data_IF_346613960558
#
_entry.id   IF_346613960558
#
_cell.length_a   1.000
_cell.length_b   1.000
_cell.length_c   1.000
_cell.angle_alpha   90.00
_cell.angle_beta   90.00
_cell.angle_gamma   90.00
#
_symmetry.space_group_name_H-M   'P 1'
#
loop_
_entity.id
_entity.type
_entity.pdbx_description
1 polymer ?
#
# COMPACT_ATOMS: atom_id res chain seq x y z
N UNK A 1 28.46 -9.94 41.16
CA UNK A 1 28.39 -10.96 39.91
C UNK A 1 29.84 -10.75 39.01
N UNK A 2 30.62 -11.08 39.21
CA UNK A 2 31.35 -11.19 38.01
C UNK A 2 31.10 -11.00 36.51
N UNK A 3 31.51 -10.28 36.23
CA UNK A 3 31.39 -9.80 34.82
C UNK A 3 32.48 -10.77 33.64
N UNK A 4 32.46 -11.85 33.07
CA UNK A 4 33.14 -12.41 32.87
C UNK A 4 33.43 -11.50 30.71
N UNK A 5 34.49 -11.53 30.27
CA UNK A 5 34.35 -11.41 28.50
C UNK A 5 35.45 -12.63 28.11
N UNK A 6 34.69 -13.30 26.92
CA UNK A 6 35.34 -13.84 25.64
C UNK A 6 34.96 -13.24 24.59
N UNK A 7 36.81 -13.47 24.10
CA UNK A 7 37.36 -12.92 23.29
C UNK A 7 36.72 -14.26 21.57
N UNK A 8 36.40 -13.61 20.55
CA UNK A 8 35.96 -14.60 19.60
C UNK A 8 36.63 -14.08 18.02
N UNK A 9 37.81 -14.63 17.25
CA UNK A 9 37.98 -14.45 16.02
C UNK A 9 36.88 -14.67 14.68
N UNK A 10 36.32 -13.65 14.74
CA UNK A 10 35.71 -13.85 13.22
C UNK A 10 36.34 -15.01 12.32
N UNK A 11 37.16 -15.04 12.08
CA UNK A 11 38.46 -15.54 11.03
C UNK A 11 38.35 -16.80 11.12
N UNK A 12 37.85 -17.29 12.31
CA UNK A 12 37.78 -18.81 12.71
C UNK A 12 36.10 -19.28 12.51
N UNK A 13 35.56 -18.38 12.26
CA UNK A 13 33.88 -18.83 11.55
C UNK A 13 33.53 -18.82 10.70
N UNK A 14 34.56 -17.99 9.81
CA UNK A 14 34.23 -18.12 8.28
C UNK A 14 35.58 -17.48 7.73
N UNK A 15 35.51 -17.86 6.02
CA UNK A 15 37.03 -18.44 5.07
C UNK A 15 37.59 -17.01 4.76
N UNK A 16 38.85 -16.67 5.36
CA UNK A 16 39.35 -15.52 5.08
C UNK A 16 39.23 -14.55 3.68
N UNK A 17 39.01 -15.60 2.64
CA UNK A 17 38.73 -15.06 1.18
C UNK A 17 37.33 -14.22 1.54
N UNK A 18 36.57 -14.85 2.17
CA UNK A 18 35.70 -14.31 2.06
C UNK A 18 35.49 -12.57 2.91
N UNK A 19 35.64 -13.17 4.10
CA UNK A 19 35.83 -11.97 4.67
C UNK A 19 36.77 -10.40 4.48
N UNK A 20 37.73 -11.15 3.50
CA UNK A 20 38.35 -9.75 2.68
C UNK A 20 37.52 -9.10 1.30
N UNK A 21 36.78 -10.26 1.00
CA UNK A 21 35.98 -9.91 0.02
C UNK A 21 34.82 -9.07 0.29
N UNK A 22 34.35 -9.13 1.34
CA UNK A 22 33.23 -8.32 2.08
C UNK A 22 33.74 -6.95 2.99
N UNK A 23 35.09 -6.92 2.98
CA UNK A 23 35.81 -5.87 3.68
C UNK A 23 36.09 -4.90 2.29
N UNK A 24 36.46 -5.66 1.03
CA UNK A 24 36.88 -4.82 -0.13
C UNK A 24 35.43 -4.32 -0.77
N UNK A 25 34.64 -4.88 -0.46
CA UNK A 25 33.21 -4.61 -0.95
C UNK A 25 32.43 -3.23 0.00
N UNK A 26 32.62 -3.48 1.14
CA UNK A 26 32.14 -2.41 2.38
C UNK A 26 33.20 -0.88 2.36
N UNK A 27 34.37 -1.28 1.67
CA UNK A 27 35.34 -0.13 1.47
C UNK A 27 35.18 0.45 0.10
N UNK A 28 34.87 -0.04 -0.73
CA UNK A 28 34.22 0.20 -2.38
C UNK A 28 33.08 1.08 -2.21
N UNK A 29 32.19 1.01 -1.10
CA UNK A 29 30.82 1.06 -1.44
C UNK A 29 30.87 2.79 -0.54
N UNK A 30 31.90 2.50 0.53
CA UNK A 30 32.26 3.97 1.23
C UNK A 30 32.91 5.08 0.47
N UNK A 31 33.57 4.63 -0.75
CA UNK A 31 34.09 5.07 -1.49
C UNK A 31 33.60 5.56 -2.34
N UNK A 32 32.32 5.07 -2.98
CA UNK A 32 31.12 5.13 -3.44
C UNK A 32 30.96 6.68 -3.36
N UNK A 33 30.17 6.40 -2.29
CA UNK A 33 29.61 7.30 -1.38
C UNK A 33 30.48 8.67 -1.37
N UNK A 34 31.67 8.70 -1.06
CA UNK A 34 32.34 9.69 -0.97
C UNK A 34 32.74 10.38 -2.35
N UNK A 35 32.60 9.95 -3.52
CA UNK A 35 32.73 10.81 -4.93
C UNK A 35 31.16 10.89 -5.18
N UNK A 36 30.23 10.79 -4.80
CA UNK A 36 28.82 10.87 -5.45
C UNK A 36 28.33 12.06 -4.29
N UNK A 37 29.06 12.38 -3.19
CA UNK A 37 28.89 13.53 -2.66
C UNK A 37 28.85 14.92 -2.87
N UNK A 38 27.96 15.01 -3.57
CA UNK A 38 27.84 16.50 -4.77
C UNK A 38 28.35 17.98 -3.95
N UNK A 39 27.57 17.78 -2.63
CA UNK A 39 27.59 19.49 -1.70
C UNK A 39 29.24 18.53 -1.22
N UNK A 40 29.99 17.97 -0.67
CA UNK A 40 31.70 17.11 -0.21
C UNK A 40 31.53 17.77 0.83
N UNK A 41 30.50 18.02 1.71
CA UNK A 41 30.03 18.05 3.15
C UNK A 41 30.86 17.11 4.16
N UNK A 42 31.02 15.77 3.25
CA UNK A 42 31.20 14.44 3.97
C UNK A 42 29.81 13.94 4.93
N UNK A 43 28.77 14.16 4.87
CA UNK A 43 27.34 14.19 5.31
C UNK A 43 26.58 13.53 4.75
N UNK A 44 26.38 12.68 3.73
CA UNK A 44 25.35 12.20 3.04
C UNK A 44 24.57 10.70 4.16
N UNK A 45 25.67 10.10 4.30
CA UNK A 45 25.60 9.12 5.15
C UNK A 45 24.93 9.44 6.83
N UNK A 46 25.38 10.48 7.40
CA UNK A 46 24.79 11.12 8.35
C UNK A 46 23.40 11.33 8.03
N UNK A 47 22.98 12.49 6.89
CA UNK A 47 22.17 12.49 6.36
C UNK A 47 20.45 11.71 6.12
N UNK A 48 21.35 10.58 5.66
CA UNK A 48 20.56 9.40 5.36
C UNK A 48 19.65 8.90 6.89
N UNK A 49 20.80 8.78 7.86
CA UNK A 49 20.65 8.33 9.00
C UNK A 49 19.75 9.14 9.89
N UNK A 50 19.75 11.01 9.67
CA UNK A 50 18.79 11.71 9.81
C UNK A 50 17.54 11.43 9.13
N UNK A 51 17.54 10.76 8.24
CA UNK A 51 16.14 10.57 7.19
C UNK A 51 15.44 9.86 8.21
N UNK A 52 16.09 8.57 8.35
CA UNK A 52 15.63 7.60 9.33
C UNK A 52 14.97 7.42 10.83
N UNK A 53 15.96 8.69 11.63
CA UNK A 53 15.55 8.99 12.65
C UNK A 53 14.44 9.52 12.43
N UNK A 54 14.30 10.88 11.56
CA UNK A 54 13.04 11.39 11.31
C UNK A 54 11.52 10.37 11.48
N UNK A 55 11.89 9.61 10.66
CA UNK A 55 10.94 8.22 9.57
C UNK A 55 10.25 7.36 10.95
N UNK A 56 11.23 6.99 11.90
CA UNK A 56 11.24 6.22 12.94
C UNK A 56 9.96 7.18 13.88
N UNK A 57 10.94 8.64 14.45
CA UNK A 57 10.11 9.29 15.25
C UNK A 57 8.40 9.71 14.86
N UNK A 58 7.80 9.50 13.23
CA UNK A 58 6.99 9.79 12.57
C UNK A 58 6.08 7.95 12.80
N UNK A 59 6.87 7.49 12.48
CA UNK A 59 6.36 5.85 13.22
C UNK A 59 6.11 5.94 14.90
N UNK A 60 6.97 6.03 15.64
CA UNK A 60 6.65 6.34 17.03
C UNK A 60 5.09 7.08 17.37
N UNK A 61 5.11 8.36 16.58
CA UNK A 61 3.80 9.53 16.96
C UNK A 61 3.07 8.59 16.50
N UNK A 62 3.18 7.96 15.29
CA UNK A 62 1.85 6.97 14.57
C UNK A 62 1.49 6.01 15.14
N UNK A 63 1.67 5.17 15.79
CA UNK A 63 2.13 4.13 16.94
C UNK A 63 0.92 4.83 17.96
N UNK A 64 1.39 6.04 18.55
CA UNK A 64 0.85 6.52 19.77
C UNK A 64 -0.65 6.78 19.78
N UNK A 65 -1.05 7.22 18.29
CA UNK A 65 -1.98 8.01 17.45
C UNK A 65 -2.96 6.93 16.87
N UNK A 66 -2.53 5.84 17.08
CA UNK A 66 -3.15 4.27 16.36
C UNK A 66 -3.33 5.38 14.94
N UNK A 67 -2.34 5.86 14.08
CA UNK A 67 -2.25 6.04 12.80
C UNK A 67 -1.60 5.27 12.19
N UNK A 68 -2.19 5.08 10.96
CA UNK A 68 -1.31 4.21 9.42
C UNK A 68 -0.41 5.19 8.65
N UNK A 69 0.53 4.85 8.71
CA UNK A 69 1.32 5.89 7.51
C UNK A 69 1.81 5.08 6.18
N UNK A 70 1.34 5.64 5.28
CA UNK A 70 1.46 5.22 3.88
C UNK A 70 2.58 5.72 3.33
N UNK A 71 3.56 5.23 2.57
CA UNK A 71 4.62 5.41 2.14
C UNK A 71 4.64 5.45 0.69
N UNK A 72 4.56 6.86 0.45
CA UNK A 72 3.89 7.59 -1.47
C UNK A 72 5.27 7.37 -1.91
N UNK A 73 5.16 6.11 -3.29
CA UNK A 73 5.89 6.26 -3.93
C UNK A 73 6.46 7.13 -4.82
N UNK A 74 7.28 7.44 -5.72
CA UNK A 74 7.51 9.16 -6.37
C UNK A 74 8.26 8.28 -8.05
N UNK A 75 9.21 9.16 -8.34
CA UNK A 75 9.80 8.61 -9.82
C UNK A 75 10.84 7.10 -9.81
N UNK A 76 10.95 6.55 -10.94
CA UNK A 76 11.80 5.08 -10.52
C UNK A 76 12.88 5.41 -10.25
N UNK A 77 13.78 6.25 -10.35
CA UNK A 77 14.69 6.50 -9.98
C UNK A 77 15.08 7.03 -8.54
N UNK A 78 14.05 7.11 -8.03
CA UNK A 78 14.07 7.57 -6.18
C UNK A 78 13.61 6.36 -5.30
N UNK A 79 12.59 5.41 -6.36
CA UNK A 79 12.32 4.30 -5.66
C UNK A 79 12.52 3.19 -5.03
N UNK A 80 14.18 2.77 -5.38
CA UNK A 80 14.53 1.81 -4.66
C UNK A 80 15.54 2.44 -3.26
N UNK A 81 15.22 4.14 -3.23
CA UNK A 81 15.66 3.95 -1.66
C UNK A 81 14.72 4.41 -0.86
N UNK A 82 13.53 5.14 -1.22
CA UNK A 82 12.18 4.97 -0.85
C UNK A 82 11.26 3.50 -0.30
N UNK A 83 12.07 2.73 -1.50
CA UNK A 83 11.26 1.26 -0.90
C UNK A 83 12.34 0.57 0.25
N UNK A 84 13.76 0.78 0.16
CA UNK A 84 14.82 0.67 1.50
C UNK A 84 14.29 1.27 2.97
N UNK A 85 13.70 2.46 3.07
CA UNK A 85 13.21 2.98 3.78
C UNK A 85 11.76 2.47 4.64
N UNK A 86 10.93 2.23 3.39
CA UNK A 86 9.45 1.76 3.73
C UNK A 86 9.55 -0.01 4.24
N UNK A 87 10.50 -0.35 3.63
CA UNK A 87 10.59 -2.15 4.20
C UNK A 87 11.67 -2.39 5.40
N UNK A 88 12.49 -1.20 5.68
CA UNK A 88 12.76 -1.13 6.62
C UNK A 88 11.37 -0.85 8.19
N UNK A 89 11.18 0.01 7.80
CA UNK A 89 10.23 0.18 8.58
C UNK A 89 9.27 -0.16 8.90
N UNK A 90 8.55 -1.57 7.71
CA UNK A 90 7.64 -2.35 8.12
C UNK A 90 7.99 -3.49 9.28
N UNK A 91 9.51 -3.59 8.38
CA UNK A 91 10.40 -4.96 9.16
C UNK A 91 10.43 -4.67 10.88
N UNK A 92 10.47 -3.19 10.84
CA UNK A 92 10.59 -2.69 12.82
C UNK A 92 9.14 -2.53 13.28
N UNK A 93 8.12 -2.29 12.87
CA UNK A 93 6.96 -1.84 12.87
C UNK A 93 6.22 -2.27 12.61
N UNK A 94 6.04 -3.55 11.62
CA UNK A 94 4.63 -4.21 11.37
C UNK A 94 4.94 -5.74 11.74
N UNK A 95 6.23 -6.00 12.80
CA UNK A 95 7.05 -7.35 13.45
C UNK A 95 5.65 -7.53 14.87
N UNK A 96 4.62 -7.30 15.00
CA UNK A 96 3.77 -7.40 16.31
C UNK A 96 2.47 -7.42 15.46
N UNK A 97 1.28 -8.33 16.35
CA UNK A 97 0.35 -8.35 15.76
C UNK A 97 -0.43 -6.99 16.25
N UNK A 98 -0.89 -6.30 15.61
CA UNK A 98 -1.59 -4.61 15.96
C UNK A 98 -2.89 -5.05 15.69
N UNK A 99 -4.00 -4.61 16.57
CA UNK A 99 -5.60 -3.94 16.94
C UNK A 99 -5.86 -3.76 15.62
N UNK A 100 -5.28 -2.81 15.15
CA UNK A 100 -5.75 -2.36 14.41
C UNK A 100 -5.03 -2.09 12.86
N UNK A 101 -4.42 -3.15 12.31
CA UNK A 101 -3.28 -3.97 11.77
C UNK A 101 -2.38 -2.93 11.32
N UNK A 102 -1.06 -3.19 10.18
CA UNK A 102 0.17 -2.92 10.12
C UNK A 102 0.16 -1.20 10.37
N UNK A 103 1.19 -0.63 10.29
CA UNK A 103 1.22 0.66 10.71
C UNK A 103 1.91 1.16 9.79
N UNK A 104 2.85 0.59 8.59
CA UNK A 104 3.69 1.15 7.96
C UNK A 104 2.71 0.55 6.63
N UNK A 105 3.10 1.12 5.29
CA UNK A 105 2.62 0.06 4.26
C UNK A 105 3.69 1.11 3.25
N UNK A 106 4.13 0.17 2.03
CA UNK A 106 4.47 0.94 1.11
C UNK A 106 4.04 1.06 -0.21
N UNK A 107 4.24 1.69 -0.96
CA UNK A 107 3.60 1.66 -2.33
C UNK A 107 3.97 1.31 -3.63
N UNK A 108 2.88 0.41 -4.05
CA UNK A 108 4.04 -0.20 -5.36
C UNK A 108 3.32 -0.07 -6.55
N UNK A 109 3.92 0.65 -7.38
CA UNK A 109 3.58 1.49 -9.04
C UNK A 109 3.65 0.44 -9.81
N UNK A 110 2.61 -0.24 -9.88
CA UNK A 110 2.14 -1.08 -11.04
C UNK A 110 2.67 -1.03 -12.44
N UNK A 111 2.34 0.15 -12.79
CA UNK A 111 2.90 0.75 -14.10
C UNK A 111 4.33 0.49 -14.75
N UNK A 112 5.28 -0.04 -13.36
CA UNK A 112 6.77 -0.32 -13.51
C UNK A 112 6.77 -1.75 -14.13
N UNK A 113 7.71 -2.00 -15.16
CA UNK A 113 7.61 -3.45 -15.88
C UNK A 113 8.16 -4.28 -14.45
N UNK A 114 9.01 -4.20 -13.45
CA UNK A 114 9.63 -4.66 -12.41
C UNK A 114 8.58 -4.83 -11.25
N UNK A 115 7.82 -4.11 -11.20
CA UNK A 115 6.41 -3.95 -9.97
C UNK A 115 6.34 -5.36 -9.44
N UNK A 116 5.85 -6.23 -10.05
CA UNK A 116 4.94 -7.11 -9.69
C UNK A 116 6.13 -8.69 -9.03
N UNK A 117 7.11 -8.43 -9.87
CA UNK A 117 8.01 -9.06 -9.10
C UNK A 117 9.07 -8.66 -8.09
N UNK A 118 8.70 -7.44 -8.02
CA UNK A 118 9.37 -6.46 -6.53
C UNK A 118 8.63 -7.05 -5.03
N UNK A 119 7.03 -6.75 -6.10
CA UNK A 119 5.87 -7.10 -4.41
C UNK A 119 6.04 -8.88 -4.46
N UNK A 120 6.23 -9.31 -5.15
CA UNK A 120 6.52 -10.86 -5.12
C UNK A 120 8.08 -11.07 -4.09
N UNK A 121 9.13 -10.33 -4.00
CA UNK A 121 10.46 -10.24 -3.32
C UNK A 121 10.44 -10.11 -2.12
N UNK A 122 9.40 -9.02 -2.12
CA UNK A 122 8.98 -7.93 -0.63
C UNK A 122 8.35 -8.64 0.35
N UNK A 123 7.68 -9.55 -0.46
CA UNK A 123 6.62 -10.72 0.54
C UNK A 123 7.52 -11.79 0.47
N UNK A 124 8.26 -12.46 0.17
CA UNK A 124 9.13 -13.49 0.41
C UNK A 124 10.27 -13.23 1.38
N UNK A 125 10.61 -11.95 1.56
CA UNK A 125 11.15 -11.37 2.45
C UNK A 125 10.59 -11.08 3.79
N UNK A 126 9.08 -10.26 3.57
CA UNK A 126 8.38 -10.25 4.78
C UNK A 126 8.48 -11.31 5.59
N UNK A 127 7.86 -12.30 4.64
CA UNK A 127 7.39 -13.49 5.24
C UNK A 127 8.86 -14.35 5.71
N UNK A 128 9.95 -14.60 5.20
CA UNK A 128 11.41 -14.76 5.90
C UNK A 128 11.73 -13.80 7.18
N UNK A 129 11.35 -12.84 7.34
CA UNK A 129 11.73 -11.80 8.21
C UNK A 129 10.63 -11.89 9.52
N UNK A 130 9.12 -11.95 9.17
CA UNK A 130 8.27 -12.41 10.44
C UNK A 130 7.70 -11.49 10.33
N UNK A 131 7.64 -10.72 9.68
CA UNK A 131 6.82 -9.30 9.32
C UNK A 131 5.42 -9.00 8.28
N UNK A 132 4.73 -8.20 8.93
CA UNK A 132 3.72 -8.40 7.94
C UNK A 132 3.66 -7.15 6.87
N UNK A 133 3.66 -7.86 5.64
CA UNK A 133 3.80 -7.10 4.15
C UNK A 133 2.25 -6.01 3.97
N UNK A 134 2.55 -4.81 4.29
CA UNK A 134 0.90 -3.68 3.94
C UNK A 134 1.56 -3.42 2.35
N UNK A 135 1.37 -3.40 1.68
CA UNK A 135 0.93 -2.85 0.05
C UNK A 135 0.13 -2.18 -0.62
N UNK A 136 0.08 -0.83 -0.40
CA UNK A 136 -0.46 0.00 -1.51
C UNK A 136 -0.13 -0.29 -3.34
N UNK A 137 -1.47 -0.79 -3.62
CA UNK A 137 -1.36 -1.01 -5.35
C UNK A 137 -1.70 0.66 -6.13
N UNK A 138 -0.76 0.74 -6.67
CA UNK A 138 -1.32 1.66 -7.41
C UNK A 138 -0.95 1.72 -9.31
N UNK A 139 -1.75 2.19 -10.13
CA UNK A 139 -0.98 2.30 -11.74
C UNK A 139 0.24 3.09 -11.30
N UNK A 140 0.14 4.21 -11.12
CA UNK A 140 0.90 5.32 -11.33
C UNK A 140 0.78 6.75 -11.43
N UNK A 141 1.32 7.65 -11.30
CA UNK A 141 1.26 9.11 -11.06
C UNK A 141 2.67 10.05 -12.05
N UNK A 142 3.24 9.15 -12.60
CA UNK A 142 4.77 9.83 -12.96
C UNK A 142 5.20 9.56 -14.28
N UNK A 143 4.11 8.75 -15.34
CA UNK A 143 4.31 8.40 -16.61
C UNK A 143 4.77 9.22 -17.74
N UNK A 144 4.26 10.11 -17.98
CA UNK A 144 5.16 11.81 -18.81
C UNK A 144 6.49 11.95 -18.69
N UNK A 145 6.56 12.11 -16.91
CA UNK A 145 8.17 12.31 -16.80
C UNK A 145 9.43 11.37 -17.08
N UNK A 146 8.15 9.90 -16.62
CA UNK A 146 9.30 8.73 -16.83
C UNK A 146 9.70 8.74 -18.36
N UNK A 147 9.16 8.73 -19.24
CA UNK A 147 9.38 8.14 -20.55
C UNK A 147 10.04 9.53 -20.86
N UNK A 148 9.81 10.64 -20.85
CA UNK A 148 10.44 11.40 -21.38
C UNK A 148 11.79 11.62 -20.78
N UNK A 149 12.40 11.19 -19.37
CA UNK A 149 13.89 10.83 -18.81
C UNK A 149 14.37 9.95 -19.47
N UNK A 150 13.60 8.54 -19.76
CA UNK A 150 13.85 7.38 -20.38
C UNK A 150 14.50 8.00 -21.93
N UNK A 151 13.96 8.67 -22.59
CA UNK A 151 14.46 9.23 -24.09
C UNK A 151 15.67 10.35 -23.89
N UNK A 152 15.38 10.95 -22.81
CA UNK A 152 16.32 11.89 -23.02
C UNK A 152 17.61 11.20 -22.62
N UNK A 153 17.75 10.25 -21.22
CA UNK A 153 19.16 9.83 -21.04
C UNK A 153 19.49 8.12 -22.11
N UNK A 154 18.27 7.52 -23.12
CA UNK A 154 18.72 6.74 -24.09
C UNK A 154 18.67 5.41 -23.54
N UNK A 155 17.95 5.33 -22.10
CA UNK A 155 17.57 4.54 -21.38
C UNK A 155 16.27 3.62 -21.78
N UNK A 156 16.33 2.27 -21.36
CA UNK A 156 15.02 1.82 -21.44
C UNK A 156 13.97 2.45 -20.57
N UNK A 157 13.05 2.73 -21.08
CA UNK A 157 11.98 3.06 -20.58
C UNK A 157 11.04 2.14 -19.29
N UNK A 158 11.10 2.39 -18.24
CA UNK A 158 10.99 1.58 -17.32
C UNK A 158 9.51 1.18 -16.69
N UNK A 159 8.41 2.16 -17.52
CA UNK A 159 6.97 1.52 -17.49
C UNK A 159 6.55 0.87 -18.52
N UNK A 160 5.62 -0.12 -18.66
CA UNK A 160 4.79 -0.67 -19.71
C UNK A 160 4.93 -0.02 -21.05
N UNK A 161 4.79 -1.06 -21.78
CA UNK A 161 4.73 -1.03 -22.94
C UNK A 161 3.00 0.19 -23.27
N UNK A 162 1.92 -0.59 -22.57
CA UNK A 162 0.83 0.65 -22.99
C UNK A 162 -0.14 0.25 -21.65
N UNK A 163 -1.05 0.58 -21.78
CA UNK A 163 -2.39 0.81 -20.40
C UNK A 163 -3.01 -0.90 -20.18
N UNK A 164 -2.89 -1.67 -21.23
CA UNK A 164 -2.89 -3.20 -21.24
C UNK A 164 -2.27 -3.43 -20.01
N UNK A 165 -0.96 -3.45 -20.41
CA UNK A 165 -0.15 -3.92 -19.98
C UNK A 165 0.34 -3.89 -18.13
N UNK A 166 -0.33 -2.18 -18.07
CA UNK A 166 -0.44 -1.77 -16.87
C UNK A 166 -1.49 -2.64 -16.43
N UNK A 167 -2.59 -2.53 -16.83
CA UNK A 167 -3.83 -3.40 -16.24
C UNK A 167 -3.47 -4.55 -15.57
N UNK A 168 -2.79 -5.43 -16.81
CA UNK A 168 -2.49 -6.67 -16.28
C UNK A 168 -1.41 -6.95 -15.17
N UNK A 169 -0.52 -5.95 -15.20
CA UNK A 169 0.11 -6.11 -14.02
C UNK A 169 -0.50 -5.38 -12.71
N UNK A 170 -1.25 -4.51 -12.86
CA UNK A 170 -1.99 -4.37 -11.84
C UNK A 170 -2.86 -5.01 -10.83
N UNK A 171 -3.82 -5.93 -12.15
CA UNK A 171 -4.64 -7.02 -11.67
C UNK A 171 -3.73 -8.43 -11.02
N UNK A 172 -2.35 -8.64 -11.60
CA UNK A 172 -1.62 -10.02 -11.45
C UNK A 172 -1.24 -9.39 -9.90
N UNK A 173 -0.75 -8.26 -9.71
CA UNK A 173 -0.69 -7.68 -8.00
C UNK A 173 -1.77 -7.38 -7.16
N UNK A 174 -2.70 -7.49 -7.38
CA UNK A 174 -4.22 -7.88 -6.63
C UNK A 174 -3.93 -9.30 -6.25
N UNK A 175 -4.08 -9.92 -7.47
CA UNK A 175 -4.57 -11.61 -7.29
C UNK A 175 -3.58 -12.22 -6.80
N UNK A 176 -2.19 -12.03 -7.03
CA UNK A 176 -0.95 -12.38 -5.79
C UNK A 176 -1.11 -12.06 -4.31
N UNK A 177 -1.67 -11.04 -3.41
CA UNK A 177 -1.81 -10.34 -2.54
C UNK A 177 -2.83 -11.27 -1.96
N UNK A 178 -4.29 -11.25 -2.93
CA UNK A 178 -5.39 -11.90 -2.73
C UNK A 178 -4.85 -13.20 -1.82
N UNK A 179 -4.39 -14.41 -2.97
CA UNK A 179 -3.66 -15.55 -2.82
C UNK A 179 -2.69 -15.96 -1.83
N UNK A 180 -2.18 -14.82 -1.58
CA UNK A 180 -1.28 -15.17 -0.40
C UNK A 180 -2.03 -15.19 0.88
N UNK A 181 -3.05 -14.49 0.80
CA UNK A 181 -4.46 -14.61 2.04
C UNK A 181 -4.57 -15.45 2.56
N UNK A 182 -5.04 -16.11 1.09
CA UNK A 182 -5.94 -17.56 1.71
C UNK A 182 -4.79 -18.58 1.37
N UNK A 183 -3.97 -18.57 0.91
CA UNK A 183 -2.95 -20.00 1.00
C UNK A 183 -2.53 -20.22 2.40
N UNK A 184 -2.48 -18.55 3.40
CA UNK A 184 -2.27 -18.67 5.03
C UNK A 184 -3.94 -19.66 5.76
N UNK A 185 -5.23 -18.92 5.15
CA UNK A 185 -5.99 -19.50 5.50
C UNK A 185 -6.26 -20.82 5.58
N UNK A 186 -5.79 -21.35 4.55
CA UNK A 186 -6.03 -23.01 4.44
C UNK A 186 -5.10 -23.53 5.07
N UNK A 187 -3.59 -23.37 4.79
CA UNK A 187 -2.87 -23.90 6.23
C UNK A 187 -3.74 -23.51 7.69
N UNK A 188 -4.26 -22.80 8.05
CA UNK A 188 -5.12 -22.82 9.08
C UNK A 188 -6.60 -23.24 9.59
N UNK A 189 -7.06 -23.52 7.95
CA UNK A 189 -8.21 -24.47 8.43
C UNK A 189 -8.18 -26.04 8.23
N UNK A 190 -6.42 -26.28 8.13
CA UNK A 190 -6.46 -27.61 8.07
C UNK A 190 -5.34 -28.05 9.46
N UNK A 191 -5.25 -26.88 10.36
CA UNK A 191 -4.91 -27.00 11.75
C UNK A 191 -6.30 -27.24 12.78
N UNK A 192 -7.61 -26.31 12.28
CA UNK A 192 -8.63 -26.63 13.17
C UNK A 192 -9.21 -27.65 12.56
N UNK A 193 -9.34 -28.58 11.56
CA UNK A 193 -9.69 -30.11 11.04
C UNK A 193 -8.98 -31.21 12.02
N UNK A 194 -7.38 -30.76 12.57
CA UNK A 194 -6.66 -31.63 13.53
C UNK A 194 -6.67 -31.46 14.62
N UNK A 195 -7.89 -30.57 15.34
CA UNK A 195 -8.35 -30.25 16.46
C UNK A 195 -7.31 -28.79 17.37
N UNK A 196 -7.05 -28.46 16.32
CA UNK A 196 -5.84 -27.06 17.24
C UNK A 196 -6.95 -26.03 17.31
N UNK A 197 -6.49 -24.93 18.28
CA UNK A 197 -7.25 -23.64 18.53
C UNK A 197 -6.65 -23.18 16.96
N UNK A 198 -7.98 -22.15 17.05
CA UNK A 198 -7.67 -21.24 15.51
C UNK A 198 -8.35 -20.06 15.99
N UNK A 199 -7.84 -19.04 14.72
CA UNK A 199 -8.20 -17.29 14.87
C UNK A 199 -8.23 -17.91 13.41
N UNK A 200 -9.57 -16.79 13.18
CA UNK A 200 -9.87 -16.35 11.78
C UNK A 200 -8.73 -15.58 10.96
N UNK A 201 -8.56 -16.01 9.87
CA UNK A 201 -7.80 -14.76 9.03
C UNK A 201 -8.11 -13.01 9.25
N UNK A 202 -7.65 -12.61 10.26
CA UNK A 202 -7.43 -11.25 11.20
C UNK A 202 -6.38 -10.48 10.84
N UNK A 203 -6.34 -9.20 10.81
CA UNK A 203 -5.13 -8.20 11.14
C UNK A 203 -4.21 -8.83 11.62
N UNK A 204 -4.25 -9.69 12.89
CA UNK A 204 -3.34 -10.08 13.44
C UNK A 204 -2.22 -11.39 12.81
N UNK A 205 -3.22 -12.11 12.06
CA UNK A 205 -3.07 -13.26 11.48
C UNK A 205 -2.62 -13.75 9.66
N UNK A 206 -3.09 -12.29 8.96
CA UNK A 206 -2.77 -12.34 7.68
C UNK A 206 -0.63 -11.92 7.68
N UNK A 207 -0.33 -12.76 6.97
CA UNK A 207 0.98 -12.29 6.41
C UNK A 207 1.06 -10.88 5.72
N UNK A 208 0.27 -10.56 5.22
CA UNK A 208 -0.09 -9.37 3.73
C UNK A 208 -1.53 -8.50 3.94
N UNK A 209 -1.25 -7.13 4.07
CA UNK A 209 -2.40 -6.37 3.73
C UNK A 209 -2.57 -5.87 2.65
N UNK A 210 -3.41 -5.47 2.22
CA UNK A 210 -3.59 -4.68 0.58
C UNK A 210 -4.23 -3.79 0.93
N UNK A 211 -4.23 -2.68 0.13
CA UNK A 211 -4.91 -1.43 0.11
C UNK A 211 -5.01 -0.91 -1.92
N UNK A 212 -6.16 -1.01 -1.89
CA UNK A 212 -6.40 -1.10 -3.74
C UNK A 212 -6.75 0.92 -3.93
N UNK A 213 -5.77 1.15 -4.37
CA UNK A 213 -5.66 2.43 -4.82
C UNK A 213 -5.97 2.53 -6.37
N UNK A 214 -7.71 3.04 -6.30
CA UNK A 214 -8.00 2.89 -8.31
C UNK A 214 -9.08 3.66 -8.31
N UNK A 215 -9.19 4.57 -9.38
CA UNK A 215 -10.99 4.80 -9.82
C UNK A 215 -11.32 4.11 -10.83
N UNK A 216 -10.82 3.41 -11.60
CA UNK A 216 -11.47 2.15 -12.31
C UNK A 216 -12.20 1.69 -11.67
N UNK A 217 -13.59 1.75 -12.33
CA UNK A 217 -15.11 0.52 -11.71
C UNK A 217 -14.11 -0.50 -12.26
N UNK A 218 -13.80 -0.83 -13.19
CA UNK A 218 -13.86 -2.48 -13.44
C UNK A 218 -12.47 -3.50 -12.46
N UNK A 219 -11.72 -2.50 -12.08
CA UNK A 219 -10.18 -2.83 -11.52
C UNK A 219 -10.80 -3.22 -9.97
N UNK A 220 -11.93 -2.12 -9.20
CA UNK A 220 -12.47 -2.80 -7.79
C UNK A 220 -13.45 -3.66 -7.86
N UNK A 221 -14.29 -3.83 -8.98
CA UNK A 221 -15.63 -4.66 -9.24
C UNK A 221 -14.81 -5.97 -9.26
N UNK A 222 -13.75 -6.34 -10.35
CA UNK A 222 -13.14 -7.23 -10.25
C UNK A 222 -12.15 -7.61 -8.98
N UNK A 223 -11.57 -6.63 -7.84
CA UNK A 223 -11.24 -6.98 -6.73
C UNK A 223 -12.29 -7.75 -5.60
N UNK A 224 -13.45 -6.69 -5.78
CA UNK A 224 -14.63 -7.11 -5.14
C UNK A 224 -15.17 -8.67 -4.98
N UNK A 225 -15.45 -9.15 -6.78
CA UNK A 225 -15.37 -10.69 -6.94
C UNK A 225 -14.42 -11.33 -6.41
N UNK A 226 -13.40 -11.09 -6.81
CA UNK A 226 -12.37 -11.72 -6.64
C UNK A 226 -12.15 -12.33 -4.82
N UNK A 227 -12.27 -11.19 -3.94
CA UNK A 227 -12.25 -11.53 -2.43
C UNK A 227 -13.98 -12.53 -2.48
N UNK A 228 -15.03 -12.35 -3.15
CA UNK A 228 -16.02 -12.98 -2.77
C UNK A 228 -16.01 -14.51 -3.05
N UNK A 229 -15.17 -14.92 -3.84
CA UNK A 229 -15.00 -16.04 -4.67
C UNK A 229 -13.99 -17.04 -3.95
N UNK A 230 -13.08 -15.89 -2.83
CA UNK A 230 -12.10 -16.22 -2.04
C UNK A 230 -12.13 -16.60 -0.96
N UNK A 231 -13.92 -16.39 -0.44
CA UNK A 231 -14.39 -16.24 1.24
C UNK A 231 -14.21 -15.04 1.93
N UNK A 232 -12.64 -14.18 1.24
CA UNK A 232 -12.85 -12.79 1.81
C UNK A 232 -14.15 -11.85 2.17
N UNK A 233 -13.93 -11.63 4.30
CA UNK A 233 -14.87 -10.81 3.89
C UNK A 233 -14.34 -9.33 3.95
N UNK A 234 -15.29 -8.27 3.16
CA UNK A 234 -15.54 -6.89 3.01
C UNK A 234 -15.03 -6.01 4.81
N UNK A 235 -15.06 -6.88 5.63
CA UNK A 235 -14.97 -5.98 7.12
C UNK A 235 -14.13 -6.73 7.48
N UNK A 236 -12.75 -7.65 6.91
CA UNK A 236 -12.00 -8.49 7.46
C UNK A 236 -10.75 -7.04 7.90
N UNK A 237 -11.14 -5.95 7.08
CA UNK A 237 -9.68 -5.15 7.11
C UNK A 237 -8.77 -5.21 6.56
N UNK A 238 -8.34 -6.57 6.23
CA UNK A 238 -7.05 -7.46 4.98
C UNK A 238 -7.47 -6.28 3.62
N UNK A 239 -8.30 -5.85 2.92
CA UNK A 239 -8.66 -5.08 2.08
C UNK A 239 -9.37 -4.33 1.94
N UNK A 240 -8.68 -2.86 1.65
CA UNK A 240 -9.01 -1.81 1.79
C UNK A 240 -9.22 -0.91 0.71
N UNK A 241 -9.79 0.35 0.50
CA UNK A 241 -9.70 0.72 -1.44
C UNK A 241 -9.63 2.23 -0.85
N UNK A 242 -9.11 3.08 -1.91
CA UNK A 242 -8.40 4.16 -1.78
C UNK A 242 -8.92 4.55 -3.07
N UNK A 243 -9.28 6.20 -3.05
CA UNK A 243 -9.58 7.08 -3.70
C UNK A 243 -9.13 8.44 -3.54
N UNK A 244 -8.34 9.28 -4.48
CA UNK A 244 -8.38 10.71 -4.60
C UNK A 244 -10.14 11.76 -4.11
N UNK A 245 -9.80 12.48 -3.10
CA UNK A 245 -11.04 13.10 -3.06
C UNK A 245 -11.38 14.19 -4.35
N UNK A 246 -12.90 14.06 -4.25
CA UNK A 246 -13.15 14.58 -5.91
C UNK A 246 -13.34 13.83 -6.77
N UNK A 247 -13.12 12.56 -6.73
CA UNK A 247 -13.15 11.47 -7.67
C UNK A 247 -13.72 9.95 -7.51
N UNK A 248 -15.04 9.97 -8.66
CA UNK A 248 -15.36 8.89 -8.56
C UNK A 248 -15.95 8.17 -7.25
N UNK A 249 -16.60 9.20 -6.16
CA UNK A 249 -17.52 9.43 -5.33
C UNK A 249 -18.60 8.21 -5.36
N UNK A 250 -19.11 7.96 -6.19
CA UNK A 250 -20.23 6.51 -6.50
C UNK A 250 -19.77 5.74 -6.17
N UNK A 251 -18.14 5.27 -6.42
CA UNK A 251 -17.54 3.84 -6.04
C UNK A 251 -17.20 4.01 -4.72
N UNK A 252 -16.98 4.76 -4.32
CA UNK A 252 -16.69 4.94 -2.90
C UNK A 252 -17.93 4.30 -1.93
N UNK A 253 -18.83 5.46 -2.01
CA UNK A 253 -20.26 5.06 -1.63
C UNK A 253 -20.54 3.38 -1.37
N UNK A 254 -20.49 3.02 -2.98
CA UNK A 254 -21.29 1.77 -2.99
C UNK A 254 -20.12 0.81 -2.27
N UNK A 255 -19.22 1.01 -2.25
CA UNK A 255 -17.88 0.13 -1.41
C UNK A 255 -18.63 -0.02 -0.07
N UNK A 256 -18.66 1.70 0.69
CA UNK A 256 -18.69 1.52 1.85
C UNK A 256 -20.25 0.95 2.49
N UNK A 257 -21.25 0.93 1.33
CA UNK A 257 -22.89 0.73 1.88
C UNK A 257 -22.85 -0.84 1.64
N UNK A 258 -21.38 -2.13 1.06
CA UNK A 258 -21.16 -2.96 0.97
C UNK A 258 -20.53 -3.35 2.64
N UNK A 259 -20.13 -2.63 3.15
CA UNK A 259 -18.83 -2.37 4.19
C UNK A 259 -17.95 -2.67 4.11
N UNK A 260 -17.44 -2.74 2.96
CA UNK A 260 -15.96 -2.43 2.55
C UNK A 260 -15.20 -1.39 3.37
N UNK A 261 -13.74 -1.54 3.28
CA UNK A 261 -12.84 -0.51 4.22
C UNK A 261 -12.36 0.77 3.26
N UNK A 262 -13.47 1.94 3.11
CA UNK A 262 -12.87 3.06 2.29
C UNK A 262 -12.24 4.18 2.53
N UNK A 263 -11.15 4.74 1.72
CA UNK A 263 -10.59 5.80 2.76
C UNK A 263 -10.41 6.98 0.90
N UNK A 264 -9.95 8.06 1.02
CA UNK A 264 -10.21 9.18 0.68
C UNK A 264 -8.87 9.89 0.73
N UNK A 265 -8.07 9.81 -0.07
CA UNK A 265 -6.40 10.56 -0.04
C UNK A 265 -7.21 12.19 -0.46
N UNK A 266 -6.60 12.79 0.85
CA UNK A 266 -6.95 14.39 0.81
C UNK A 266 -6.00 15.07 0.69
N UNK A 267 -5.43 16.07 -0.14
CA UNK A 267 -4.03 16.87 0.22
C UNK A 267 -4.41 17.74 0.59
N UNK A 268 -3.92 18.32 1.55
CA UNK A 268 -4.18 19.66 2.40
C UNK A 268 -2.52 20.13 2.40
N UNK A 269 -2.83 21.89 2.32
CA UNK A 269 -2.01 22.79 2.94
C UNK A 269 -2.10 23.58 1.36
N UNK A 270 -1.06 24.75 1.84
CA UNK A 270 -1.23 26.04 1.12
C UNK A 270 -1.21 26.01 -0.30
N UNK A 271 -1.50 26.19 -1.63
CA UNK A 271 -1.95 25.99 -3.07
C UNK A 271 -0.49 26.03 -3.70
N UNK A 272 0.64 26.67 -3.23
CA UNK A 272 2.01 26.09 -3.49
C UNK A 272 2.69 25.56 -3.18
N UNK A 273 2.48 24.91 -2.47
CA UNK A 273 2.97 23.50 -2.17
C UNK A 273 2.10 22.36 -2.74
N UNK A 274 1.14 22.77 -2.80
CA UNK A 274 -0.05 21.45 -3.70
C UNK A 274 0.38 21.02 -5.15
N UNK A 275 0.31 23.08 -5.97
CA UNK A 275 0.29 22.82 -7.20
C UNK A 275 1.55 21.38 -7.99
N UNK A 276 2.21 20.91 -7.59
CA UNK A 276 3.35 19.60 -8.25
C UNK A 276 1.90 18.70 -8.75
N UNK A 277 1.24 18.37 -7.26
CA UNK A 277 0.03 17.57 -7.05
C UNK A 277 -0.93 17.75 -8.03
N UNK A 278 -1.48 18.90 -8.46
CA UNK A 278 -2.45 19.56 -8.96
C UNK A 278 -2.43 18.90 -10.76
N UNK A 279 -0.87 19.21 -11.18
CA UNK A 279 -0.68 19.35 -12.13
C UNK A 279 -0.63 17.68 -12.41
N UNK A 280 0.31 16.25 -11.73
CA UNK A 280 -0.32 15.27 -11.86
C UNK A 280 -1.88 14.67 -12.13
N UNK A 281 -2.81 15.68 -11.34
CA UNK A 281 -4.15 15.33 -11.55
C UNK A 281 -4.85 16.17 -12.72
N UNK A 282 -4.28 17.55 -13.21
CA UNK A 282 -4.61 17.71 -14.63
C UNK A 282 -4.21 16.80 -15.66
N UNK A 283 -2.99 15.91 -15.38
CA UNK A 283 -2.70 15.20 -16.23
C UNK A 283 -3.12 13.74 -16.69
N UNK A 284 -3.43 13.29 -15.26
CA UNK A 284 -4.72 12.36 -15.17
C UNK A 284 -5.93 12.47 -15.54
N UNK A 285 -6.71 13.61 -15.32
CA UNK A 285 -7.69 13.73 -15.70
C UNK A 285 -7.93 14.43 -17.08
N UNK A 286 -6.60 14.70 -18.28
CA UNK A 286 -6.65 15.01 -19.37
C UNK A 286 -7.01 13.76 -20.16
N UNK A 287 -6.88 12.56 -19.62
CA UNK A 287 -7.01 11.09 -20.75
C UNK A 287 -8.18 11.00 -20.12
N UNK A 288 -8.67 11.61 -19.30
CA UNK A 288 -10.18 10.72 -18.56
C UNK A 288 -11.38 11.77 -18.82
N UNK A 289 -11.40 12.94 -19.61
CA UNK A 289 -12.12 13.92 -20.66
C UNK A 289 -13.43 13.18 -20.46
N UNK A 290 -13.96 11.88 -21.17
CA UNK A 290 -14.79 11.20 -21.04
C UNK A 290 -15.56 10.76 -19.80
N UNK A 291 -15.11 10.65 -18.31
CA UNK A 291 -15.52 10.38 -16.89
C UNK A 291 -16.26 11.16 -16.72
N UNK A 292 -16.17 12.13 -16.89
CA UNK A 292 -17.21 13.38 -16.54
C UNK A 292 -18.02 13.92 -17.27
N UNK A 293 -18.79 13.06 -18.53
CA UNK A 293 -19.67 13.25 -18.87
C UNK A 293 -20.52 11.72 -18.24
N UNK A 294 -19.93 10.76 -18.18
CA UNK A 294 -20.45 9.75 -17.40
C UNK A 294 -20.85 9.98 -15.71
N UNK A 295 -20.34 10.66 -15.46
CA UNK A 295 -20.12 11.02 -13.82
C UNK A 295 -21.42 11.98 -13.42
N UNK A 296 -21.44 12.96 -14.71
CA UNK A 296 -22.97 13.93 -14.37
C UNK A 296 -23.84 13.21 -14.78
N UNK A 297 -24.27 12.05 -15.57
CA UNK A 297 -25.13 11.17 -15.58
C UNK A 297 -25.86 10.63 -14.79
N UNK A 298 -24.53 9.50 -14.05
CA UNK A 298 -24.93 8.95 -13.23
C UNK A 298 -25.20 10.24 -11.99
N UNK A 299 -25.38 11.13 -11.36
CA UNK A 299 -25.54 12.18 -10.75
C UNK A 299 -26.97 12.46 -11.20
N UNK A 300 -27.00 12.63 -11.65
CA UNK A 300 -28.73 12.85 -12.54
C UNK A 300 -29.34 11.72 -12.81
N UNK A 301 -29.18 10.85 -12.83
CA UNK A 301 -30.11 9.37 -12.57
C UNK A 301 -30.18 9.34 -10.68
N UNK A 302 -29.39 9.60 -9.97
CA UNK A 302 -29.17 9.69 -8.68
C UNK A 302 -30.55 10.55 -8.22
N UNK A 303 -30.39 11.96 -8.54
CA UNK A 303 -31.40 13.13 -8.10
C UNK A 303 -32.75 12.85 -8.33
N UNK A 304 -32.85 12.38 -9.70
CA UNK A 304 -34.13 11.94 -10.28
C UNK A 304 -34.52 10.56 -9.54
N UNK A 305 -33.60 9.36 -9.33
CA UNK A 305 -34.14 8.42 -8.09
C UNK A 305 -34.86 9.17 -6.65
N UNK A 306 -33.52 9.60 -6.12
CA UNK A 306 -34.50 10.78 -4.86
C UNK A 306 -35.46 11.19 -5.14
N UNK A 307 -35.93 11.94 -6.05
CA UNK A 307 -37.31 12.74 -6.34
C UNK A 307 -38.35 12.13 -6.39
N UNK A 308 -38.28 10.46 -7.10
CA UNK A 308 -39.14 9.54 -7.45
C UNK A 308 -39.70 8.83 -5.87
N UNK A 309 -38.34 8.34 -5.36
CA UNK A 309 -38.00 7.91 -4.13
C UNK A 309 -38.98 8.62 -3.04
N UNK A 310 -38.88 10.11 -3.13
CA UNK A 310 -39.13 10.74 -2.04
C UNK A 310 -41.19 11.41 -2.53
N UNK A 311 -41.00 11.14 -3.72
CA UNK A 311 -43.27 11.35 -4.10
C UNK A 311 -43.73 10.03 -3.77
N UNK A 312 -42.95 8.57 -3.68
CA UNK A 312 -43.75 7.63 -3.20
C UNK A 312 -43.45 7.54 -1.18
N UNK A 313 -43.05 8.46 -0.45
CA UNK A 313 -42.43 8.37 0.99
C UNK A 313 -43.79 9.02 1.63
N UNK A 314 -45.05 9.15 0.94
CA UNK A 314 -46.28 9.61 1.81
C UNK A 314 -47.14 8.56 1.60
N UNK A 315 -47.22 7.51 2.35
CA UNK A 315 -48.08 7.43 4.13
C UNK A 315 -47.71 6.06 4.14
N UNK A 316 -47.61 5.59 5.72
CA UNK A 316 -48.30 5.02 7.14
C UNK A 316 -48.04 5.92 8.52
N UNK A 317 -48.61 6.60 9.19
CA UNK A 317 -48.34 6.66 10.17
C UNK A 317 -48.05 5.59 11.53
N UNK A 318 -46.39 5.67 12.09
CA UNK A 318 -45.86 4.84 12.68
C UNK A 318 -47.02 4.76 13.81
N UNK A 319 -47.85 3.98 14.40
CA UNK A 319 -48.72 4.57 15.78
C UNK A 319 -47.43 3.66 16.74
N UNK A 320 -47.19 4.61 17.55
CA UNK A 320 -46.41 4.17 18.76
C UNK A 320 -46.87 2.57 19.58
N UNK A 321 -46.09 1.76 19.44
CA UNK A 321 -46.46 0.52 20.44
C UNK A 321 -46.43 1.09 21.99
N UNK A 322 -47.75 1.21 23.02
CA UNK A 322 -47.89 1.62 24.24
C UNK A 322 -47.18 0.20 25.06
N UNK A 323 -46.57 0.24 26.13
CA UNK A 323 -46.38 -0.63 26.93
C UNK A 323 -47.72 -1.59 27.28
N UNK A 324 -47.58 -2.79 26.85
CA UNK A 324 -48.36 -4.31 27.58
C UNK A 324 -47.95 -4.97 28.40
N UNK A 325 -47.83 -4.22 29.65
CA UNK A 325 -48.19 -4.92 31.13
C UNK A 325 -49.17 -6.39 30.74
N UNK A 326 -48.46 -7.05 31.64
CA UNK A 326 -48.77 -8.39 32.19
C UNK A 326 -49.69 -8.79 31.87
N UNK A 327 -50.19 -10.47 31.73
CA UNK A 327 -50.06 -11.95 32.63
C UNK A 327 -49.36 -12.44 31.95
#
# INVERSE_FOLDING_TARGET
MSKSFAAIKVTAMSSPLLLQQVSDTLTSLEHTFKTMDQDKDGKDLEDYKRLLTRMEKLCDQAQKTHTRLMIDAEQSYFQPAIDNVALHLQEHYNNTPHADGPLVYNTYQMYLKNALGRLQQDYTRAHRNGYVLAAKLVRGAYMVNERKRASELGQEDPICTDIEATHKSYNAGVDFMLGEMVHQQQKHDSIKAQGGEYNSLSLKSSPVVLFVASHNKDSVIRTCERMQELGLSPQSGLVMFGQLMGMCDQISYTLGQHGYGVYKYVPYGPIHHVIPYLIRRAQENSSVLGGVTVERTLLWEEVKSRLVKQKNAHIQPIVPAGPATAL
#
